data_IF_068172725572
#
_entry.id   IF_068172725572
#
_cell.length_a   1.000
_cell.length_b   1.000
_cell.length_c   1.000
_cell.angle_alpha   90.00
_cell.angle_beta   90.00
_cell.angle_gamma   90.00
#
_symmetry.space_group_name_H-M   'P 1'
#
loop_
_entity.id
_entity.type
_entity.pdbx_description
1 polymer ?
#
# COMPACT_ATOMS: atom_id res chain seq x y z
N UNK A 1 21.84 5.32 5.93
CA UNK A 1 19.96 5.78 5.13
C UNK A 1 20.33 5.32 3.66
N UNK A 2 20.19 3.47 3.82
CA UNK A 2 19.74 2.54 2.84
C UNK A 2 18.53 1.78 2.68
N UNK A 3 17.50 2.62 2.85
CA UNK A 3 16.37 2.64 3.02
C UNK A 3 15.67 2.04 2.26
N UNK A 4 14.16 1.73 2.36
CA UNK A 4 13.27 1.12 1.42
C UNK A 4 12.65 2.68 -0.04
N UNK A 5 12.82 3.98 1.17
CA UNK A 5 12.60 4.96 -0.01
C UNK A 5 13.69 5.12 -0.95
N UNK A 6 14.49 4.69 -0.62
CA UNK A 6 15.65 4.99 -1.03
C UNK A 6 15.94 3.99 -2.74
N UNK A 7 15.78 2.66 -2.43
CA UNK A 7 15.03 1.71 -3.53
C UNK A 7 13.95 2.04 -3.96
N UNK A 8 13.12 2.94 -4.12
CA UNK A 8 11.98 2.57 -4.81
C UNK A 8 12.21 3.88 -6.01
N UNK A 9 12.25 2.85 -7.02
CA UNK A 9 11.80 3.85 -8.28
C UNK A 9 11.64 4.88 -8.62
N UNK A 10 11.99 6.06 -10.02
CA UNK A 10 11.44 7.30 -9.86
C UNK A 10 10.56 7.56 -10.05
N UNK A 11 10.07 6.32 -11.06
CA UNK A 11 8.48 6.35 -11.44
C UNK A 11 7.55 6.19 -10.34
N UNK A 12 8.00 5.40 -9.38
CA UNK A 12 6.85 5.53 -8.31
C UNK A 12 6.56 6.57 -7.91
N UNK A 13 7.57 7.74 -7.68
CA UNK A 13 7.34 8.50 -6.90
C UNK A 13 6.98 9.68 -8.12
N UNK A 14 6.38 9.43 -9.26
CA UNK A 14 5.15 10.26 -10.19
C UNK A 14 4.32 10.24 -10.06
N UNK A 15 3.82 8.99 -9.74
CA UNK A 15 2.71 8.34 -10.30
C UNK A 15 1.27 9.73 -9.70
N UNK A 16 0.60 9.95 -10.48
CA UNK A 16 -0.59 10.60 -10.15
C UNK A 16 -1.48 10.27 -9.24
N UNK A 17 -2.60 10.96 -8.58
CA UNK A 17 -3.29 10.34 -8.37
C UNK A 17 -4.87 10.19 -9.01
N UNK A 18 -5.66 9.24 -9.06
CA UNK A 18 -6.23 8.87 -9.98
C UNK A 18 -7.97 7.69 -9.43
N UNK A 19 -8.58 8.15 -8.84
CA UNK A 19 -9.46 7.43 -7.95
C UNK A 19 -10.02 6.55 -8.38
N UNK A 20 -10.36 6.86 -10.17
CA UNK A 20 -11.04 6.19 -10.87
C UNK A 20 -10.05 4.70 -11.04
N UNK A 21 -8.85 4.77 -10.84
CA UNK A 21 -8.09 4.01 -10.88
C UNK A 21 -7.59 2.82 -9.37
N UNK A 22 -8.74 1.69 -9.24
CA UNK A 22 -8.18 1.39 -7.75
C UNK A 22 -8.25 -0.08 -8.44
N UNK A 23 -7.47 -1.45 -7.52
CA UNK A 23 -7.65 -2.87 -7.30
C UNK A 23 -9.12 -3.01 -8.17
N UNK A 24 -9.12 -4.13 -8.92
CA UNK A 24 -9.69 -5.00 -9.56
C UNK A 24 -10.92 -3.70 -10.78
N UNK A 25 -10.51 -2.60 -10.94
CA UNK A 25 -11.27 -1.70 -11.92
C UNK A 25 -11.13 -1.42 -13.38
N UNK A 26 -12.16 -1.38 -13.94
CA UNK A 26 -11.96 -1.47 -15.10
C UNK A 26 -11.15 -0.54 -16.08
N UNK A 27 -10.71 0.37 -15.38
CA UNK A 27 -9.29 1.72 -15.61
C UNK A 27 -8.61 0.92 -16.08
N UNK A 28 -8.39 0.12 -14.58
CA UNK A 28 -6.49 -0.38 -14.22
C UNK A 28 -6.42 -1.28 -15.43
N UNK A 29 -7.34 -1.97 -15.18
CA UNK A 29 -7.75 -3.41 -16.42
C UNK A 29 -7.12 -3.13 -17.84
N UNK A 30 -7.48 -1.81 -18.18
CA UNK A 30 -7.26 -1.53 -20.13
C UNK A 30 -5.96 -0.69 -19.57
N UNK A 31 -5.62 0.07 -18.95
CA UNK A 31 -4.32 0.40 -18.59
C UNK A 31 -3.50 0.28 -17.54
N UNK A 32 -2.76 -1.16 -17.16
CA UNK A 32 -2.25 -1.59 -15.94
C UNK A 32 -0.93 -0.90 -15.58
N UNK A 33 -0.31 -0.60 -16.10
CA UNK A 33 0.93 0.65 -15.34
C UNK A 33 0.58 1.82 -14.51
N UNK A 34 0.90 1.76 -13.86
CA UNK A 34 1.29 2.68 -12.65
C UNK A 34 1.00 4.09 -12.45
N UNK A 35 1.83 4.07 -14.20
CA UNK A 35 2.19 5.56 -14.63
C UNK A 35 0.83 6.25 -15.39
N UNK A 36 -0.24 5.42 -15.77
CA UNK A 36 -1.31 6.30 -15.83
C UNK A 36 -2.14 6.37 -14.68
N UNK A 37 -1.24 6.66 -13.43
CA UNK A 37 -2.38 7.24 -12.01
C UNK A 37 -2.44 5.31 -11.47
N UNK A 38 -2.87 5.92 -10.02
CA UNK A 38 -3.65 4.85 -9.55
C UNK A 38 -4.55 5.96 -8.10
N UNK A 39 -5.23 5.43 -7.51
CA UNK A 39 -5.87 5.73 -6.01
C UNK A 39 -4.80 4.85 -5.32
N UNK A 40 -4.88 5.11 -3.68
CA UNK A 40 -4.02 4.77 -2.44
C UNK A 40 -3.74 3.39 -2.41
N UNK A 41 -4.42 2.71 -2.66
CA UNK A 41 -4.42 1.14 -2.66
C UNK A 41 -4.09 0.61 -3.60
N UNK A 42 -4.32 1.05 -4.92
CA UNK A 42 -3.58 0.26 -5.86
C UNK A 42 -1.83 0.89 -6.21
N UNK A 43 -2.05 2.01 -5.41
CA UNK A 43 -0.43 2.51 -5.92
C UNK A 43 0.42 1.89 -4.98
N UNK A 44 -0.61 1.70 -3.70
CA UNK A 44 0.54 0.70 -2.95
C UNK A 44 0.70 -0.79 -2.65
N UNK A 45 0.17 -1.05 -3.48
CA UNK A 45 0.13 -2.51 -3.98
C UNK A 45 1.43 -2.50 -5.02
N UNK A 46 1.43 -1.72 -5.89
CA UNK A 46 2.34 -1.28 -7.17
C UNK A 46 3.82 -1.57 -6.53
N UNK A 47 3.85 -0.71 -5.47
CA UNK A 47 5.20 -0.57 -4.51
C UNK A 47 5.32 -2.06 -4.08
N UNK A 48 4.59 -2.53 -3.46
CA UNK A 48 5.02 -3.99 -2.67
C UNK A 48 5.32 -4.84 -3.69
N UNK A 49 4.60 -5.05 -5.10
CA UNK A 49 4.95 -5.41 -6.36
C UNK A 49 6.35 -5.69 -6.66
N UNK A 50 6.79 -3.97 -6.24
CA UNK A 50 8.70 -3.78 -6.73
C UNK A 50 9.64 -4.64 -5.96
N UNK A 51 8.51 -4.66 -4.40
CA UNK A 51 9.53 -5.27 -3.30
C UNK A 51 9.44 -6.92 -3.63
N UNK A 52 8.55 -7.21 -4.72
CA UNK A 52 8.34 -9.18 -5.02
C UNK A 52 7.24 -9.53 -4.29
N UNK A 53 6.49 -8.77 -3.38
CA UNK A 53 4.87 -8.77 -2.62
C UNK A 53 3.66 -8.89 -3.35
N UNK A 54 2.74 -9.88 -3.54
CA UNK A 54 1.78 -9.64 -4.56
C UNK A 54 0.84 -9.51 -3.77
N UNK A 55 -0.55 -8.57 -3.80
CA UNK A 55 -1.68 -8.64 -3.25
C UNK A 55 -2.91 -9.12 -4.24
N UNK A 56 -3.84 -9.69 -4.01
CA UNK A 56 -5.07 -10.04 -4.90
C UNK A 56 -5.94 -8.76 -5.38
N UNK A 57 -6.43 -8.07 -5.93
CA UNK A 57 -7.40 -6.81 -6.74
C UNK A 57 -8.48 -6.05 -5.23
N UNK A 58 -8.14 -6.89 -3.94
CA UNK A 58 -9.06 -6.54 -2.86
C UNK A 58 -9.54 -4.88 -3.00
N UNK A 59 -10.42 -4.49 -2.73
CA UNK A 59 -10.51 -3.21 -1.59
C UNK A 59 -10.68 -3.39 -0.84
N UNK A 60 -10.66 -1.68 -0.05
CA UNK A 60 -9.92 -1.87 1.22
C UNK A 60 -10.66 -2.43 2.36
N UNK A 61 -12.22 -2.84 2.29
CA UNK A 61 -12.75 -4.16 3.22
C UNK A 61 -12.66 -5.24 3.14
N UNK A 62 -12.06 -5.49 1.82
CA UNK A 62 -12.20 -6.99 1.43
C UNK A 62 -10.43 -6.96 1.87
N UNK A 63 -9.51 -6.58 1.83
CA UNK A 63 -8.02 -6.15 2.49
C UNK A 63 -8.07 -6.52 3.56
N UNK A 64 -9.16 -5.51 4.81
CA UNK A 64 -9.20 -5.80 5.87
C UNK A 64 -9.65 -7.31 6.45
N UNK A 65 -10.80 -8.01 5.56
CA UNK A 65 -11.45 -9.46 5.93
C UNK A 65 -10.53 -10.37 5.79
N UNK A 66 -9.44 -10.02 4.43
CA UNK A 66 -8.50 -10.81 3.99
C UNK A 66 -7.90 -11.99 5.23
N UNK A 67 -7.83 -13.39 4.82
CA UNK A 67 -6.69 -13.39 5.87
C UNK A 67 -5.71 -14.92 5.29
N UNK A 68 -5.93 -14.85 3.41
CA UNK A 68 -5.30 -15.73 3.09
C UNK A 68 -4.23 -14.98 2.14
N UNK A 69 -3.92 -13.87 1.55
CA UNK A 69 -3.06 -13.38 1.21
C UNK A 69 -2.39 -12.47 2.40
N UNK A 70 -3.09 -11.95 3.45
CA UNK A 70 -2.43 -11.07 3.96
C UNK A 70 -3.00 -11.48 5.46
N UNK A 71 -2.40 -11.12 6.62
CA UNK A 71 -2.55 -11.29 8.26
C UNK A 71 -2.73 -10.25 9.02
N UNK A 72 -3.20 -9.51 10.13
CA UNK A 72 -3.47 -8.71 10.24
C UNK A 72 -2.12 -8.90 11.59
N UNK A 73 -1.62 -7.77 11.93
CA UNK A 73 -0.43 -7.58 12.89
C UNK A 73 -0.59 -6.64 13.69
N UNK A 74 -0.02 -6.71 14.79
CA UNK A 74 0.02 -5.64 16.20
C UNK A 74 1.25 -4.38 15.74
N UNK A 75 2.08 -4.46 15.22
CA UNK A 75 3.19 -3.66 15.33
C UNK A 75 3.43 -3.54 13.50
N UNK A 76 3.64 -2.58 13.10
CA UNK A 76 4.50 -2.36 12.00
C UNK A 76 5.66 -2.91 11.65
N UNK A 77 5.99 -3.53 10.56
CA UNK A 77 7.51 -3.89 9.88
C UNK A 77 7.39 -2.87 8.26
N UNK A 78 8.33 -3.03 7.90
CA UNK A 78 8.71 -2.67 6.67
C UNK A 78 7.99 -3.40 5.68
N UNK A 79 7.53 -1.92 5.20
CA UNK A 79 6.23 -2.96 3.14
C UNK A 79 4.70 -3.38 4.13
N UNK A 80 4.70 -3.33 5.84
CA UNK A 80 3.28 -3.66 6.19
C UNK A 80 2.57 -2.28 5.33
N UNK A 81 1.05 -2.90 5.34
CA UNK A 81 -0.18 -1.76 4.88
C UNK A 81 -0.53 -1.25 6.22
N UNK A 82 -1.24 0.10 6.27
CA UNK A 82 -1.57 0.75 6.95
C UNK A 82 -2.81 1.43 6.69
N UNK A 83 -3.98 0.42 7.68
CA UNK A 83 -5.75 1.12 6.83
C UNK A 83 -5.74 2.74 7.97
N UNK A 84 -6.28 3.31 7.05
CA UNK A 84 -6.66 4.91 7.78
C UNK A 84 -8.08 5.31 7.37
N UNK A 85 -9.06 5.55 8.34
CA UNK A 85 -10.62 5.98 7.75
C UNK A 85 -10.64 7.13 9.07
N UNK A 86 -12.19 8.05 9.03
CA UNK A 86 -11.72 8.81 9.53
C UNK A 86 -12.82 8.39 10.71
N UNK A 87 -13.70 6.92 10.36
CA UNK A 87 -14.23 6.68 11.72
C UNK A 87 -13.78 5.12 12.03
N UNK A 88 -13.07 4.48 11.80
CA UNK A 88 -12.50 3.27 12.27
C UNK A 88 -12.80 1.98 11.30
N UNK A 89 -13.79 2.53 10.16
CA UNK A 89 -14.24 1.37 9.22
C UNK A 89 -13.12 1.33 8.03
N UNK A 90 -13.11 0.13 7.77
CA UNK A 90 -12.38 -0.45 6.72
C UNK A 90 -12.68 -0.36 5.24
N UNK A 91 -14.47 0.10 5.17
CA UNK A 91 -15.28 0.49 3.76
C UNK A 91 -14.62 2.00 3.46
N UNK A 92 -13.83 2.03 2.50
CA UNK A 92 -13.43 3.14 1.89
C UNK A 92 -12.19 3.49 2.89
N UNK A 93 -11.80 3.16 3.38
CA UNK A 93 -10.06 3.56 4.08
C UNK A 93 -8.78 4.03 3.11
N UNK A 94 -8.29 4.72 3.32
CA UNK A 94 -6.82 4.79 2.50
C UNK A 94 -5.69 4.01 3.22
N UNK A 95 -5.35 3.68 2.14
CA UNK A 95 -3.95 2.66 2.56
C UNK A 95 -2.42 3.41 1.86
N UNK A 96 -1.84 3.29 3.26
CA UNK A 96 -0.45 3.59 3.20
C UNK A 96 0.53 2.07 3.06
N UNK A 97 1.57 2.50 3.03
CA UNK A 97 3.06 1.42 3.68
C UNK A 97 3.67 2.34 4.49
N UNK A 98 4.32 1.29 5.64
CA UNK A 98 5.20 1.63 6.73
C UNK A 98 6.76 1.45 6.29
N UNK A 99 7.43 2.19 5.99
CA UNK A 99 8.79 1.92 5.36
C UNK A 99 9.65 2.12 6.35
N UNK A 100 9.73 3.00 7.33
CA UNK A 100 10.59 2.76 8.85
C UNK A 100 10.08 4.11 9.42
N UNK A 101 10.81 3.64 10.72
CA UNK A 101 10.49 4.82 11.86
C UNK A 101 9.09 6.23 11.79
N UNK A 102 8.09 5.24 11.88
CA UNK A 102 7.24 6.35 11.57
C UNK A 102 6.90 6.94 9.99
N UNK A 103 7.65 6.46 9.19
CA UNK A 103 7.54 7.26 7.74
C UNK A 103 6.49 5.80 7.07
N UNK A 104 5.28 6.89 6.53
CA UNK A 104 4.86 5.79 5.82
C UNK A 104 4.46 6.81 4.27
N UNK A 105 4.95 5.71 3.45
CA UNK A 105 4.31 6.10 1.87
C UNK A 105 3.15 5.93 1.80
N UNK A 106 2.83 6.84 0.66
CA UNK A 106 1.00 6.64 0.04
C UNK A 106 0.75 7.68 -1.34
N UNK A 107 -0.32 7.38 -1.56
CA UNK A 107 -0.72 8.50 -2.43
C UNK A 107 -1.73 8.77 -2.40
N UNK A 108 -2.50 9.95 -2.22
CA UNK A 108 -3.63 10.67 -1.67
C UNK A 108 -4.22 11.54 -2.45
N UNK A 109 -5.84 12.05 -2.89
CA UNK A 109 -6.22 13.08 -3.36
C UNK A 109 -5.93 14.35 -3.13
N UNK A 110 -5.28 14.50 -1.66
CA UNK A 110 -4.75 16.11 -0.98
C UNK A 110 -3.98 16.39 -1.91
N UNK A 111 -2.65 15.60 -2.30
CA UNK A 111 -1.26 15.98 -2.48
C UNK A 111 -1.25 15.91 -4.05
N UNK A 112 -1.68 15.06 -4.39
CA UNK A 112 -2.37 14.70 -6.22
C UNK A 112 -0.80 13.56 -6.78
N UNK A 113 0.01 13.32 -5.86
CA UNK A 113 1.05 12.50 -5.79
C UNK A 113 1.47 11.89 -5.01
N UNK A 114 2.54 10.82 -5.02
CA UNK A 114 2.98 10.21 -4.02
C UNK A 114 3.44 11.05 -3.01
N UNK A 115 3.39 10.73 -1.14
CA UNK A 115 3.97 11.89 -0.41
C UNK A 115 4.67 10.53 0.68
N UNK A 116 5.25 11.44 1.63
CA UNK A 116 5.48 10.36 2.81
C UNK A 116 4.88 11.36 4.18
N UNK A 117 4.07 10.77 5.12
CA UNK A 117 3.95 11.19 6.20
C UNK A 117 4.03 10.37 7.07
N UNK A 118 4.12 11.03 8.59
CA UNK A 118 3.82 10.67 10.08
C UNK A 118 2.61 10.23 10.34
N UNK A 119 2.36 9.39 11.26
CA UNK A 119 1.39 9.12 11.86
C UNK A 119 0.60 9.98 12.67
N UNK A 120 1.33 11.21 12.93
CA UNK A 120 0.86 12.25 13.70
C UNK A 120 0.05 13.12 12.40
N UNK A 121 1.20 13.17 11.31
CA UNK A 121 0.55 13.94 10.18
C UNK A 121 -1.39 13.28 9.71
N UNK A 122 -0.99 12.13 9.49
CA UNK A 122 -2.74 11.02 9.16
C UNK A 122 -3.32 11.46 10.02
N UNK A 123 -3.16 11.28 11.69
CA UNK A 123 -4.14 11.96 13.09
C UNK A 123 -4.73 13.48 12.92
N UNK A 124 -3.63 14.45 12.09
CA UNK A 124 -4.30 15.70 12.39
C UNK A 124 -5.49 16.20 10.92
N UNK A 125 -5.77 15.33 10.05
CA UNK A 125 -6.17 15.16 8.94
C UNK A 125 -7.66 14.26 9.69
N UNK A 126 -8.79 14.53 9.20
CA UNK A 126 -10.18 14.37 9.51
C UNK A 126 -10.50 12.96 8.80
N UNK A 127 -9.97 12.99 7.87
CA UNK A 127 -10.54 11.92 6.72
C UNK A 127 -9.93 11.02 7.25
N UNK A 128 -8.47 10.28 7.58
CA UNK A 128 -7.60 9.78 8.00
C UNK A 128 -7.01 9.38 9.33
N UNK A 129 -7.95 10.04 10.40
CA UNK A 129 -7.63 10.42 11.87
C UNK A 129 -7.17 9.28 12.70
N UNK A 130 -8.38 7.95 11.97
CA UNK A 130 -8.01 6.45 12.73
C UNK A 130 -7.09 5.66 12.45
N UNK A 131 -6.45 5.07 13.21
CA UNK A 131 -6.46 3.31 12.38
C UNK A 131 -7.02 2.61 12.31
N UNK A 132 -7.57 1.94 11.32
CA UNK A 132 -8.01 0.88 11.09
C UNK A 132 -7.40 -0.56 11.97
N UNK A 133 -6.21 -0.97 11.27
CA UNK A 133 -5.19 -1.37 11.68
C UNK A 133 -4.22 -1.64 10.42
N UNK A 134 -3.66 -2.75 11.03
CA UNK A 134 -2.02 -2.72 9.81
C UNK A 134 -2.06 -4.55 9.43
N UNK A 135 -1.87 -4.56 8.03
CA UNK A 135 -2.23 -6.15 7.33
C UNK A 135 -0.54 -6.19 6.75
N UNK A 136 0.23 -7.16 7.51
CA UNK A 136 0.76 -7.90 5.96
C UNK A 136 0.82 -9.12 5.27
N UNK A 137 1.66 -8.85 3.80
CA UNK A 137 1.76 -9.75 3.19
C UNK A 137 2.07 -11.32 3.62
N UNK A 138 1.37 -11.82 2.99
CA UNK A 138 1.92 -13.37 3.23
C UNK A 138 3.00 -13.49 2.21
N UNK A 139 4.58 -13.76 2.12
CA UNK A 139 5.17 -14.22 1.55
C UNK A 139 5.08 -15.69 1.20
N UNK A 140 4.95 -16.30 -0.19
CA UNK A 140 5.72 -17.62 -0.14
C UNK A 140 7.11 -17.34 0.17
N UNK A 141 6.44 -18.77 1.74
CA UNK A 141 7.95 -19.43 2.36
C UNK A 141 8.69 -20.04 0.67
N UNK A 142 10.19 -18.89 0.49
CA UNK A 142 10.92 -20.08 -0.13
C UNK A 142 10.92 -21.01 0.53
N UNK A 143 10.82 -22.14 -0.23
CA UNK A 143 11.05 -24.01 -0.11
C UNK A 143 12.23 -23.51 0.11
N UNK A 144 12.78 -24.14 1.53
CA UNK A 144 14.85 -24.41 1.97
C UNK A 144 14.88 -25.74 0.63
N UNK A 145 15.73 -25.39 -0.21
CA UNK A 145 15.85 -26.36 -1.28
C UNK A 145 15.73 -26.12 -2.64
N UNK A 146 15.41 -24.94 -3.16
CA UNK A 146 15.27 -25.02 -4.94
C UNK A 146 16.95 -24.72 -5.46
N UNK A 147 17.59 -25.00 -5.75
CA UNK A 147 18.32 -24.60 -6.50
C UNK A 147 18.88 -23.72 -6.95
N UNK A 148 19.94 -22.68 -7.71
CA UNK A 148 20.24 -21.68 -8.12
C UNK A 148 19.85 -21.96 -9.94
N UNK A 149 19.47 -21.08 -10.23
CA UNK A 149 19.51 -21.17 -11.79
C UNK A 149 20.80 -20.72 -12.06
N UNK A 150 21.01 -21.33 -13.74
CA UNK A 150 22.03 -21.76 -14.34
C UNK A 150 23.20 -20.33 -14.38
#
# INVERSE_FOLDING_TARGET
>A
MDGLLADLPADLWTVPYVGARHPGSPATAARPAAAHGANCQLYAYEVLRRFGRRVPPLRSAELWADRTATFPVPHPEPLDLLLFSPDGSAYGAHVGLWMAEDTILHLCREVGRPAVWSRADFAARARYRELVGIKRVRTAEREPGSPAPP
#
